data_IF_825465990112
#
_entry.id   IF_825465990112
#
_cell.length_a   1.000
_cell.length_b   1.000
_cell.length_c   1.000
_cell.angle_alpha   90.00
_cell.angle_beta   90.00
_cell.angle_gamma   90.00
#
_symmetry.space_group_name_H-M   'P 1'
#
loop_
_entity.id
_entity.type
_entity.pdbx_description
1 polymer ?
#
# COMPACT_ATOMS: atom_id res chain seq x y z
N UNK A 1 -21.79 -5.48 -0.43
CA UNK A 1 -20.31 -6.04 -1.35
C UNK A 1 -19.91 -7.12 0.14
N UNK A 2 -19.29 -7.98 0.41
CA UNK A 2 -18.52 -8.84 1.58
C UNK A 2 -17.31 -7.80 1.45
N UNK A 3 -16.63 -7.53 2.64
CA UNK A 3 -15.41 -6.89 2.68
C UNK A 3 -14.25 -7.92 2.26
N UNK A 4 -14.78 -9.51 2.37
CA UNK A 4 -14.03 -10.67 1.53
C UNK A 4 -13.54 -10.66 0.27
N UNK A 5 -14.37 -9.77 -1.00
CA UNK A 5 -14.45 -9.63 -2.07
C UNK A 5 -13.56 -8.46 -2.97
N UNK A 6 -13.90 -7.79 -1.50
CA UNK A 6 -12.44 -6.50 -1.78
C UNK A 6 -11.38 -6.99 -1.88
N UNK A 7 -10.81 -7.87 -0.79
CA UNK A 7 -9.83 -8.43 0.23
C UNK A 7 -9.17 -8.74 -1.45
N UNK A 8 -10.14 -10.06 -1.98
CA UNK A 8 -9.80 -11.05 -2.91
C UNK A 8 -9.42 -10.46 -4.04
N UNK A 9 -10.16 -8.88 -4.16
CA UNK A 9 -9.73 -8.18 -5.70
C UNK A 9 -8.56 -7.69 -5.92
N UNK A 10 -8.32 -7.24 -4.15
CA UNK A 10 -6.77 -6.54 -4.16
C UNK A 10 -5.22 -7.58 -4.00
N UNK A 11 -5.80 -8.71 -3.41
CA UNK A 11 -4.95 -10.17 -3.46
C UNK A 11 -4.59 -10.37 -4.90
N UNK A 12 -6.07 -10.12 -6.24
CA UNK A 12 -5.78 -10.48 -7.26
C UNK A 12 -4.81 -9.85 -7.84
N UNK A 13 -5.03 -8.52 -8.01
CA UNK A 13 -3.96 -7.47 -8.12
C UNK A 13 -2.79 -7.48 -7.68
N UNK A 14 -2.33 -7.97 -6.59
CA UNK A 14 -0.92 -7.48 -5.97
C UNK A 14 -1.23 -9.15 -4.79
N UNK A 15 -1.01 -10.40 -4.98
CA UNK A 15 -0.84 -11.56 -4.74
C UNK A 15 0.50 -11.32 -3.16
N UNK A 16 0.03 -12.39 -2.53
CA UNK A 16 0.48 -11.75 -1.15
C UNK A 16 1.98 -12.20 -1.28
N UNK A 17 2.01 -13.77 -2.09
CA UNK A 17 3.67 -14.21 -2.26
C UNK A 17 4.88 -13.06 -2.98
N UNK A 18 4.39 -12.00 -2.97
CA UNK A 18 4.97 -10.94 -3.99
C UNK A 18 5.88 -10.44 -2.77
N UNK A 19 4.83 -10.19 -1.61
CA UNK A 19 5.85 -9.60 -0.87
C UNK A 19 7.00 -10.17 -0.24
N UNK A 20 8.01 -8.63 0.05
CA UNK A 20 9.20 -9.40 0.95
C UNK A 20 9.04 -10.39 2.20
N UNK A 21 9.95 -10.97 2.09
CA UNK A 21 10.28 -12.16 3.68
C UNK A 21 10.13 -11.62 4.48
N UNK A 22 10.31 -10.30 4.88
CA UNK A 22 10.32 -9.57 6.32
C UNK A 22 9.10 -8.91 6.41
N UNK A 23 8.08 -9.39 5.26
CA UNK A 23 6.62 -8.27 5.39
C UNK A 23 5.51 -9.44 6.05
N UNK A 24 4.74 -8.00 6.35
CA UNK A 24 3.62 -8.90 6.82
C UNK A 24 2.61 -8.03 6.20
N UNK A 25 1.82 -8.07 5.13
CA UNK A 25 0.94 -7.82 4.24
C UNK A 25 -0.45 -8.17 4.22
N UNK A 26 -1.20 -7.93 4.14
CA UNK A 26 -2.30 -8.66 3.91
C UNK A 26 -3.37 -8.71 4.98
N UNK A 27 -4.54 -8.92 5.30
CA UNK A 27 -5.13 -8.76 6.78
C UNK A 27 -4.83 -8.84 7.61
N UNK A 28 -4.90 -7.67 8.46
CA UNK A 28 -4.08 -7.21 9.54
C UNK A 28 -5.14 -7.49 11.28
N UNK A 29 -6.49 -7.01 10.59
CA UNK A 29 -7.38 -7.19 12.28
C UNK A 29 -8.31 -7.26 11.44
N UNK A 30 -9.73 -8.15 11.66
CA UNK A 30 -10.94 -7.98 11.88
C UNK A 30 -11.81 -9.12 11.19
N UNK A 31 -12.85 -9.23 10.48
CA UNK A 31 -13.55 -10.30 9.89
C UNK A 31 -13.81 -9.65 8.30
N UNK A 32 -14.00 -10.84 7.43
CA UNK A 32 -14.01 -10.29 6.29
C UNK A 32 -15.17 -11.67 5.51
N UNK A 33 -15.30 -12.26 5.99
CA UNK A 33 -16.11 -13.20 5.67
C UNK A 33 -17.94 -13.16 6.01
N UNK A 34 -17.68 -12.69 6.99
CA UNK A 34 -19.49 -12.34 7.52
C UNK A 34 -20.03 -11.19 7.43
N UNK A 35 -18.79 -9.93 6.66
CA UNK A 35 -19.07 -8.42 7.47
C UNK A 35 -19.32 -7.95 5.85
N UNK A 36 -20.66 -7.28 5.69
CA UNK A 36 -20.80 -6.27 4.44
C UNK A 36 -19.99 -5.10 4.58
N UNK A 37 -18.81 -4.48 3.36
CA UNK A 37 -18.92 -3.47 3.58
C UNK A 37 -19.59 -2.15 3.49
N UNK A 38 -19.28 -1.42 4.43
CA UNK A 38 -20.23 -0.06 4.47
C UNK A 38 -19.62 0.72 3.76
N UNK A 39 -18.16 0.79 3.22
CA UNK A 39 -17.06 2.19 3.06
C UNK A 39 -15.81 1.61 2.93
N UNK A 40 -14.98 2.39 2.74
CA UNK A 40 -13.80 1.95 2.71
C UNK A 40 -12.55 3.54 3.12
N UNK A 41 -11.77 3.38 3.89
CA UNK A 41 -10.87 4.35 3.76
C UNK A 41 -9.09 4.20 3.23
N UNK A 42 -8.83 5.10 2.73
CA UNK A 42 -7.34 4.59 2.27
C UNK A 42 -6.10 5.72 2.80
N UNK A 43 -5.52 4.86 3.41
CA UNK A 43 -4.38 5.41 4.13
C UNK A 43 -2.86 4.84 3.66
N UNK A 44 -1.75 5.85 4.27
CA UNK A 44 -0.66 5.05 4.23
C UNK A 44 -0.37 4.85 5.63
N UNK A 45 -0.41 5.35 6.71
CA UNK A 45 -0.69 4.66 7.76
C UNK A 45 -2.02 4.95 8.62
N UNK A 46 -2.07 3.23 9.38
CA UNK A 46 -3.04 3.10 10.35
C UNK A 46 -2.38 3.86 11.76
N UNK A 47 -3.77 4.83 12.02
CA UNK A 47 -3.23 5.42 13.64
C UNK A 47 -4.53 5.31 13.87
N UNK A 48 -4.64 6.06 15.84
CA UNK A 48 -5.81 6.10 16.75
C UNK A 48 -6.98 6.59 15.91
N UNK A 49 -6.04 7.80 15.02
CA UNK A 49 -7.00 8.98 14.22
C UNK A 49 -7.36 8.65 12.63
N UNK A 50 -7.14 7.85 12.59
CA UNK A 50 -7.38 7.27 11.02
C UNK A 50 -8.79 6.19 11.20
N UNK A 51 -8.72 5.34 12.65
CA UNK A 51 -9.43 4.62 12.64
C UNK A 51 -10.86 5.43 13.03
N UNK A 52 -10.58 6.31 14.10
CA UNK A 52 -12.09 7.28 14.29
C UNK A 52 -12.13 8.37 13.23
N UNK A 53 -11.43 8.28 12.23
CA UNK A 53 -11.70 8.99 11.06
C UNK A 53 -13.03 8.18 9.96
N UNK A 54 -12.48 6.97 9.72
CA UNK A 54 -12.92 6.06 9.15
C UNK A 54 -14.44 5.75 10.04
N UNK A 55 -14.48 5.13 11.45
CA UNK A 55 -16.05 5.25 11.99
C UNK A 55 -16.45 6.84 11.86
N UNK A 56 -16.37 7.69 12.02
CA UNK A 56 -17.01 8.88 11.40
C UNK A 56 -17.29 9.14 9.97
N UNK A 57 -16.74 8.40 9.69
CA UNK A 57 -17.02 8.98 8.13
C UNK A 57 -18.08 7.27 7.79
N UNK A 58 -18.51 6.39 8.48
CA UNK A 58 -19.37 5.30 8.40
C UNK A 58 -18.76 4.17 7.49
N UNK A 59 -17.05 4.22 7.37
CA UNK A 59 -16.14 3.20 7.16
C UNK A 59 -15.88 1.66 7.98
N UNK A 60 -16.19 0.86 7.68
CA UNK A 60 -15.69 -0.72 8.14
C UNK A 60 -14.83 -1.04 7.36
N UNK A 61 -14.05 -1.01 6.66
CA UNK A 61 -12.68 -1.26 6.34
C UNK A 61 -11.50 -0.20 5.65
N UNK A 62 -10.31 -0.66 6.47
CA UNK A 62 -9.50 0.79 6.02
C UNK A 62 -8.47 -0.30 5.07
N UNK A 63 -7.84 0.47 4.29
CA UNK A 63 -6.62 -0.58 3.23
C UNK A 63 -5.67 0.08 3.90
N UNK A 64 -4.84 0.45 4.05
CA UNK A 64 -3.51 1.08 4.16
C UNK A 64 -2.45 0.47 3.24
N UNK A 65 -0.90 1.40 3.13
CA UNK A 65 -0.11 0.80 2.39
C UNK A 65 1.12 0.44 3.62
N UNK A 66 0.90 1.15 4.75
CA UNK A 66 2.25 -0.02 5.41
C UNK A 66 1.27 -0.81 6.62
N UNK A 67 1.92 -1.91 7.16
CA UNK A 67 1.28 -3.15 7.39
C UNK A 67 1.60 -2.33 9.52
N UNK A 68 0.03 -2.02 9.31
CA UNK A 68 -0.38 -2.14 11.13
C UNK A 68 0.77 -2.50 12.04
N UNK A 69 0.34 -3.83 11.93
CA UNK A 69 1.06 -5.01 12.57
C UNK A 69 2.42 -5.75 11.49
N UNK A 70 3.19 -5.15 11.84
CA UNK A 70 4.49 -5.14 10.99
C UNK A 70 5.50 -6.18 11.69
N UNK A 71 5.64 -6.52 13.17
CA UNK A 71 5.92 -7.38 14.44
C UNK A 71 4.87 -7.94 14.65
N UNK A 72 5.21 -8.97 15.24
CA UNK A 72 4.19 -10.14 16.33
C UNK A 72 4.03 -9.35 17.70
N UNK A 73 2.54 -8.92 18.05
CA UNK A 73 1.86 -8.91 19.09
C UNK A 73 1.80 -9.99 19.63
N UNK A 74 2.84 -9.94 21.56
CA UNK A 74 2.90 -11.07 21.95
C UNK A 74 1.36 -10.51 22.74
N UNK A 75 0.97 -9.26 22.90
CA UNK A 75 -0.21 -9.09 23.54
C UNK A 75 -0.83 -8.10 22.92
N UNK A 76 -2.39 -7.58 23.37
CA UNK A 76 -2.78 -6.50 22.93
C UNK A 76 -3.30 -5.74 23.92
N UNK A 77 -2.74 -4.46 24.44
CA UNK A 77 -3.05 -3.89 26.02
C UNK A 77 -2.71 -2.19 25.11
N UNK A 78 -2.45 -1.35 25.94
CA UNK A 78 -2.33 0.38 25.82
C UNK A 78 -0.87 0.56 25.78
N UNK A 79 0.02 -0.47 26.31
CA UNK A 79 1.70 -0.03 26.20
C UNK A 79 2.16 0.36 25.20
N UNK A 80 1.52 0.39 23.54
CA UNK A 80 2.04 1.20 22.01
C UNK A 80 1.10 1.47 21.80
N UNK A 81 1.37 2.32 20.81
CA UNK A 81 0.45 2.90 19.73
C UNK A 81 -0.07 1.69 18.43
N UNK A 82 0.50 0.88 18.29
CA UNK A 82 -0.15 -0.30 17.42
C UNK A 82 -1.09 -1.07 18.27
N UNK A 83 -0.73 -1.53 19.52
CA UNK A 83 -1.56 -2.38 19.74
C UNK A 83 -3.26 -1.44 20.67
N UNK A 84 -3.16 -0.15 21.20
CA UNK A 84 -4.19 0.47 21.23
C UNK A 84 -5.18 0.71 19.84
N UNK A 85 -4.28 1.25 18.94
CA UNK A 85 -4.61 1.17 17.07
C UNK A 85 -5.45 -0.44 17.05
N UNK A 86 -4.84 -1.47 16.89
CA UNK A 86 -5.47 -2.56 16.90
C UNK A 86 -6.61 -2.81 17.87
N UNK A 87 -6.93 -2.07 18.90
CA UNK A 87 -7.74 -2.20 20.05
C UNK A 87 -8.76 -1.15 19.74
N UNK A 88 -8.79 -0.37 19.07
CA UNK A 88 -9.35 0.20 19.07
C UNK A 88 -10.71 -0.08 17.66
N UNK A 89 -9.44 -0.95 16.46
CA UNK A 89 -10.14 -1.61 15.09
C UNK A 89 -11.34 -2.30 15.75
N UNK A 90 -10.77 -3.25 16.68
CA UNK A 90 -11.72 -4.18 17.29
C UNK A 90 -12.82 -4.33 17.69
N UNK A 91 -12.58 -3.06 18.54
CA UNK A 91 -14.01 -2.07 19.84
C UNK A 91 -15.03 -1.64 18.33
N UNK A 92 -14.50 -1.21 17.17
CA UNK A 92 -15.23 -0.36 16.35
C UNK A 92 -15.97 -1.37 15.10
N UNK A 93 -15.38 -2.78 15.04
CA UNK A 93 -15.77 -3.83 13.68
C UNK A 93 -15.01 -3.04 12.56
N UNK A 94 -14.02 -2.74 13.16
CA UNK A 94 -13.24 -2.10 11.61
C UNK A 94 -12.06 -2.81 11.14
N UNK A 95 -12.18 -3.62 9.83
CA UNK A 95 -11.29 -4.23 9.09
C UNK A 95 -10.03 -3.78 8.57
N UNK A 96 -9.01 -4.04 8.91
CA UNK A 96 -7.77 -3.38 8.72
C UNK A 96 -7.21 -4.53 7.21
N UNK A 97 -6.69 -4.16 6.27
CA UNK A 97 -5.70 -4.57 4.96
C UNK A 97 -4.66 -3.94 4.58
N UNK A 98 -3.33 -4.34 4.38
CA UNK A 98 -2.30 -3.57 4.33
C UNK A 98 -1.71 -4.13 2.65
N UNK A 99 -1.68 -3.20 1.87
CA UNK A 99 -1.20 -3.40 0.68
C UNK A 99 0.46 -2.94 0.16
N UNK A 100 1.60 -3.91 1.00
CA UNK A 100 2.85 -3.26 1.46
C UNK A 100 3.55 -3.70 -0.08
N UNK A 101 4.70 -4.53 -0.08
CA UNK A 101 5.65 -4.66 -0.55
C UNK A 101 5.10 -5.63 -1.66
N UNK A 102 3.97 -6.49 -1.53
CA UNK A 102 3.34 -6.83 -2.71
C UNK A 102 2.76 -5.72 -3.19
N UNK A 103 2.34 -5.15 -3.22
CA UNK A 103 1.86 -3.40 -4.07
C UNK A 103 2.66 -2.62 -5.07
N UNK A 104 4.07 -2.75 -4.17
CA UNK A 104 5.05 -2.43 -4.55
C UNK A 104 5.68 -3.36 -5.63
N UNK A 105 6.22 -4.25 -5.44
CA UNK A 105 6.24 -5.51 -6.49
C UNK A 105 5.33 -5.49 -7.60
N UNK A 106 3.88 -5.80 -7.41
CA UNK A 106 3.15 -6.05 -8.61
C UNK A 106 3.37 -4.89 -9.36
N UNK A 107 2.42 -6.04 -11.15
CA UNK A 107 3.22 -4.96 -12.23
C UNK A 107 1.91 -3.93 -12.24
N UNK A 108 2.19 -2.72 -12.65
CA UNK A 108 0.90 -1.43 -12.45
C UNK A 108 0.91 -1.33 -10.73
N UNK A 109 1.45 -1.64 -10.15
CA UNK A 109 1.69 -1.38 -8.65
C UNK A 109 2.30 0.10 -8.52
N UNK A 110 3.21 0.60 -6.93
CA UNK A 110 3.40 1.48 -6.74
C UNK A 110 4.85 2.09 -7.56
N UNK A 111 5.43 0.90 -7.48
CA UNK A 111 6.43 1.64 -8.41
C UNK A 111 6.33 1.67 -10.22
N UNK A 112 5.25 1.41 -10.87
CA UNK A 112 4.56 1.89 -11.92
C UNK A 112 3.80 3.28 -11.85
N UNK A 113 3.50 3.41 -10.64
CA UNK A 113 2.89 4.94 -10.47
C UNK A 113 3.77 5.99 -10.32
N UNK A 114 4.88 5.79 -9.60
CA UNK A 114 5.75 6.46 -9.56
C UNK A 114 6.25 6.57 -10.54
N UNK A 115 6.63 5.75 -11.63
CA UNK A 115 7.27 5.95 -13.00
C UNK A 115 6.62 6.53 -14.01
N UNK A 116 5.17 6.47 -13.58
CA UNK A 116 4.02 6.73 -14.66
C UNK A 116 3.92 8.73 -13.92
N UNK A 117 4.36 9.17 -13.06
CA UNK A 117 3.73 10.19 -12.42
C UNK A 117 5.50 11.31 -12.98
N UNK A 118 6.54 10.60 -13.15
CA UNK A 118 7.56 11.03 -13.14
C UNK A 118 7.76 11.31 -14.97
N UNK A 119 6.66 10.59 -14.99
CA UNK A 119 6.89 10.57 -17.34
C UNK A 119 7.75 9.29 -17.69
N UNK A 120 8.28 8.11 -16.79
CA UNK A 120 9.32 7.30 -17.09
C UNK A 120 8.52 6.16 -18.73
N UNK A 121 9.17 6.45 -19.84
CA UNK A 121 9.09 5.49 -20.62
C UNK A 121 9.60 4.19 -20.87
N UNK A 122 9.13 3.65 -21.37
CA UNK A 122 9.44 2.27 -22.09
C UNK A 122 10.01 1.07 -20.40
N UNK A 123 9.18 1.41 -19.46
CA UNK A 123 8.56 0.88 -17.97
C UNK A 123 8.67 -0.48 -17.92
N UNK A 124 10.05 -0.83 -17.48
CA UNK A 124 10.19 -2.23 -16.98
C UNK A 124 10.68 -3.01 -15.82
N UNK A 125 10.34 -3.92 -15.22
CA UNK A 125 10.78 -4.42 -14.08
C UNK A 125 12.61 -4.35 -13.84
N UNK A 126 12.98 -3.93 -12.99
CA UNK A 126 14.58 -4.04 -12.66
C UNK A 126 14.68 -4.86 -11.54
N UNK A 127 15.21 -5.76 -11.54
CA UNK A 127 15.78 -6.91 -10.60
C UNK A 127 14.87 -7.94 -9.91
N UNK A 128 15.48 -9.04 -9.83
CA UNK A 128 14.48 -10.26 -9.46
C UNK A 128 12.86 -10.59 -9.22
N UNK A 129 12.48 -10.68 -11.49
CA UNK A 129 11.21 -10.85 -11.52
C UNK A 129 11.06 -12.21 -10.87
N UNK A 130 9.44 -11.87 -10.18
CA UNK A 130 8.86 -13.62 -10.46
C UNK A 130 7.75 -12.97 -10.84
N UNK A 131 7.03 -14.60 -10.64
CA UNK A 131 5.58 -14.65 -11.35
C UNK A 131 4.85 -15.10 -10.29
N UNK A 132 3.50 -14.91 -9.64
CA UNK A 132 2.93 -15.50 -8.62
C UNK A 132 1.15 -15.52 -9.21
N UNK A 133 0.53 -16.40 -9.53
CA UNK A 133 -0.94 -16.52 -9.78
C UNK A 133 -0.87 -15.94 -11.11
N UNK A 134 0.33 -15.87 -12.29
CA UNK A 134 -0.55 -15.38 -13.01
C UNK A 134 0.30 -13.34 -13.21
N UNK A 135 0.42 -13.27 -11.53
CA UNK A 135 0.81 -11.79 -12.00
C UNK A 135 2.28 -11.75 -11.88
N UNK A 136 2.85 -10.89 -12.71
CA UNK A 136 3.99 -10.45 -12.46
C UNK A 136 4.90 -9.56 -11.57
N UNK A 137 5.59 -9.73 -10.53
CA UNK A 137 6.15 -8.88 -9.90
C UNK A 137 8.10 -8.42 -9.75
N UNK A 138 8.67 -7.37 -9.40
CA UNK A 138 9.83 -6.75 -9.43
C UNK A 138 10.14 -6.61 -8.61
N UNK A 139 11.65 -6.04 -7.79
CA UNK A 139 12.12 -5.33 -6.84
C UNK A 139 11.65 -3.68 -6.94
N UNK A 140 11.86 -3.88 -7.98
CA UNK A 140 11.65 -2.14 -9.00
C UNK A 140 11.49 -1.67 -10.67
N UNK A 141 11.07 -1.17 -11.25
CA UNK A 141 11.09 -0.66 -12.10
C UNK A 141 12.30 0.43 -12.27
N UNK A 142 12.74 0.25 -13.76
CA UNK A 142 13.63 1.45 -14.18
C UNK A 142 13.08 2.14 -15.96
N UNK A 143 13.53 3.11 -16.27
CA UNK A 143 13.03 3.66 -17.53
C UNK A 143 13.45 4.35 -17.84
N UNK A 144 13.23 4.99 -18.97
CA UNK A 144 13.61 5.82 -19.80
C UNK A 144 13.53 7.67 -19.49
N UNK A 145 13.64 9.01 -19.46
CA UNK A 145 12.97 9.85 -19.45
C UNK A 145 14.17 11.16 -20.27
N UNK A 146 13.21 11.67 -21.30
CA UNK A 146 14.30 12.48 -22.25
C UNK A 146 14.79 13.72 -20.98
N UNK A 147 15.74 14.28 -22.13
CA UNK A 147 15.98 15.64 -21.88
C UNK A 147 14.93 17.02 -22.15
N UNK A 148 14.27 17.06 -22.34
CA UNK A 148 12.57 17.73 -22.54
C UNK A 148 12.11 17.28 -21.68
N UNK A 149 11.53 15.93 -20.89
CA UNK A 149 10.66 15.91 -20.12
C UNK A 149 11.74 16.39 -18.55
N UNK A 150 13.09 16.32 -17.72
CA UNK A 150 13.42 16.72 -17.26
C UNK A 150 13.12 18.39 -17.38
N UNK A 151 13.57 18.90 -17.79
CA UNK A 151 13.80 20.71 -18.54
C UNK A 151 12.42 20.76 -18.02
N UNK A 152 11.24 19.89 -18.34
CA UNK A 152 10.23 20.67 -18.36
C UNK A 152 9.62 20.59 -16.35
N UNK A 153 10.18 19.70 -15.99
CA UNK A 153 10.00 18.62 -14.88
C UNK A 153 10.87 20.06 -13.77
N UNK A 154 12.08 20.24 -13.84
CA UNK A 154 12.74 21.69 -13.30
C UNK A 154 11.98 22.73 -13.21
N UNK A 155 11.23 23.43 -14.51
CA UNK A 155 10.87 24.83 -14.93
C UNK A 155 9.96 24.71 -14.02
N UNK A 156 8.45 23.20 -13.83
CA UNK A 156 7.19 23.76 -13.23
C UNK A 156 8.01 23.34 -11.47
N UNK A 157 9.23 23.12 -11.40
CA UNK A 157 9.81 23.21 -9.49
C UNK A 157 8.84 21.77 -9.22
N UNK A 158 9.10 21.08 -10.33
CA UNK A 158 8.94 19.06 -9.16
C UNK A 158 9.68 18.39 -8.81
N UNK A 159 11.61 19.05 -9.91
CA UNK A 159 12.58 19.18 -9.33
C UNK A 159 13.14 19.45 -8.22
N UNK A 160 14.42 18.93 -6.95
CA UNK A 160 14.54 19.76 -6.12
C UNK A 160 15.96 20.38 -6.77
N UNK A 161 16.48 21.71 -6.57
CA UNK A 161 17.59 22.38 -6.25
C UNK A 161 19.21 21.87 -6.86
N UNK A 162 18.85 20.20 -6.02
CA UNK A 162 20.58 19.74 -6.28
C UNK A 162 20.30 18.93 -7.42
N UNK A 163 19.12 18.36 -7.94
CA UNK A 163 19.29 17.65 -9.42
C UNK A 163 19.06 18.59 -10.39
N UNK A 164 18.73 19.72 -10.26
CA UNK A 164 18.84 21.20 -11.33
C UNK A 164 19.92 21.48 -11.48
N UNK A 165 21.12 21.46 -10.35
CA UNK A 165 22.12 21.53 -10.89
C UNK A 165 22.91 20.71 -11.62
N UNK A 166 22.47 19.67 -11.71
CA UNK A 166 23.68 18.53 -12.80
C UNK A 166 22.94 18.42 -14.38
N UNK A 167 21.79 19.17 -14.79
CA UNK A 167 21.58 19.33 -15.91
C UNK A 167 21.70 20.77 -16.38
#
# INVERSE_FOLDING_TARGET
MKIKQVVDALEHYAPLPLQEGYDNAGLQVGLTEAVEMSGALLCLDVTEAVVDEAVRKGCNLIVSHHPLIFRKLARISDENYVQRTVRKAIKNDVTIVSMHTNMDAAAGGVNFKIAEKLGLKNVQFFGGEKEVLGVKGGNGVIGEISDEDILQAAQAGKLSDEVKAHF
#
